data_IF_075436303733
#
_entry.id   IF_075436303733
#
_cell.length_a   1.000
_cell.length_b   1.000
_cell.length_c   1.000
_cell.angle_alpha   90.00
_cell.angle_beta   90.00
_cell.angle_gamma   90.00
#
_symmetry.space_group_name_H-M   'P 1'
#
loop_
_entity.id
_entity.type
_entity.pdbx_description
1 polymer ?
#
# COMPACT_ATOMS: atom_id res chain seq x y z
N UNK A 1 -25.45 4.89 -2.43
CA UNK A 1 -24.35 6.18 -2.73
C UNK A 1 -25.28 6.87 -2.82
N UNK A 2 -25.63 7.96 -2.32
CA UNK A 2 -25.88 9.41 -2.48
C UNK A 2 -25.39 10.14 -3.88
N UNK A 3 -26.42 10.43 -4.67
CA UNK A 3 -25.97 11.39 -6.12
C UNK A 3 -25.31 12.70 -5.51
N UNK A 4 -23.69 12.88 -5.81
CA UNK A 4 -23.19 13.53 -5.00
C UNK A 4 -24.02 15.20 -6.10
N UNK A 5 -24.12 15.77 -4.87
CA UNK A 5 -25.06 17.11 -4.40
C UNK A 5 -24.29 18.25 -5.82
N UNK A 6 -25.01 18.42 -7.02
CA UNK A 6 -24.85 19.52 -7.60
C UNK A 6 -24.80 20.71 -7.08
N UNK A 7 -23.48 21.42 -7.27
CA UNK A 7 -23.61 23.08 -6.70
C UNK A 7 -21.84 23.43 -6.28
N UNK A 8 -22.10 24.94 -5.87
CA UNK A 8 -20.40 25.11 -5.17
C UNK A 8 -20.35 24.13 -4.23
N UNK A 9 -19.16 23.97 -4.33
CA UNK A 9 -18.12 23.00 -3.33
C UNK A 9 -17.16 23.69 -2.27
N UNK A 10 -16.98 23.78 -1.70
CA UNK A 10 -15.65 23.70 -0.98
C UNK A 10 -14.68 22.61 -1.14
N UNK A 11 -13.23 22.57 -1.09
CA UNK A 11 -12.85 21.50 -1.51
C UNK A 11 -11.47 22.27 -0.63
N UNK A 12 -11.59 20.99 0.72
CA UNK A 12 -10.58 21.58 1.27
C UNK A 12 -8.52 21.17 1.41
N UNK A 13 -8.60 20.03 0.44
CA UNK A 13 -7.27 19.32 0.14
C UNK A 13 -7.08 20.82 -0.99
N UNK A 14 -7.53 20.75 -2.08
CA UNK A 14 -7.35 22.44 -2.95
C UNK A 14 -7.00 23.43 -2.28
N UNK A 15 -7.66 23.95 -1.19
CA UNK A 15 -7.25 25.08 -0.41
C UNK A 15 -5.82 24.59 0.78
N UNK A 16 -5.70 23.69 0.96
CA UNK A 16 -4.39 23.33 1.31
C UNK A 16 -3.41 23.27 0.36
N UNK A 17 -4.08 22.77 -0.66
CA UNK A 17 -2.19 23.07 -1.58
C UNK A 17 -2.38 24.34 -1.78
N UNK A 18 -3.10 25.20 -2.40
CA UNK A 18 -3.10 26.74 -2.75
C UNK A 18 -2.27 27.82 -1.32
N UNK A 19 -2.31 27.22 -0.47
CA UNK A 19 -2.43 28.09 0.83
C UNK A 19 -0.61 27.50 1.40
N UNK A 20 -0.11 26.31 0.71
CA UNK A 20 1.12 26.01 1.78
C UNK A 20 2.16 26.33 0.85
N UNK A 21 3.13 26.27 1.81
CA UNK A 21 4.94 27.07 0.47
C UNK A 21 5.14 26.36 0.10
N UNK A 22 5.18 24.40 0.46
CA UNK A 22 5.44 22.97 0.12
C UNK A 22 4.52 22.33 -0.01
N UNK A 23 4.60 21.46 -1.42
CA UNK A 23 3.48 20.28 -1.19
C UNK A 23 4.61 18.64 -0.99
N UNK A 24 4.20 18.30 -0.36
CA UNK A 24 4.92 16.70 -0.25
C UNK A 24 4.08 15.60 -0.63
N UNK A 25 4.76 14.62 -0.64
CA UNK A 25 3.59 13.60 -1.64
C UNK A 25 4.54 11.96 -0.50
N UNK A 26 4.19 11.16 -0.26
CA UNK A 26 4.88 9.45 -0.13
C UNK A 26 5.53 8.63 -0.94
N UNK A 27 5.50 9.34 -2.03
CA UNK A 27 6.59 8.46 -3.34
C UNK A 27 6.79 9.81 -4.29
N UNK A 28 7.94 9.76 -4.75
CA UNK A 28 8.38 10.64 -5.86
C UNK A 28 7.53 10.12 -7.23
N UNK A 29 7.43 8.84 -7.71
CA UNK A 29 6.75 8.70 -8.83
C UNK A 29 4.82 9.04 -8.38
N UNK A 30 4.81 8.69 -7.45
CA UNK A 30 3.02 8.97 -7.26
C UNK A 30 2.81 10.96 -7.39
N UNK A 31 4.27 11.67 -6.89
CA UNK A 31 3.95 12.59 -7.20
C UNK A 31 4.13 13.19 -8.92
N UNK A 32 4.60 11.99 -9.37
CA UNK A 32 4.69 12.33 -11.16
C UNK A 32 3.29 12.17 -11.05
N UNK A 33 2.96 10.90 -10.94
CA UNK A 33 1.49 10.84 -11.02
C UNK A 33 0.02 11.79 -11.29
N UNK A 34 0.30 12.32 -10.16
CA UNK A 34 -0.85 13.47 -10.04
C UNK A 34 -0.78 14.60 -10.19
N UNK A 35 0.96 14.63 -11.12
CA UNK A 35 0.74 15.85 -12.15
C UNK A 35 0.72 15.69 -13.54
N UNK A 36 0.18 14.08 -13.52
CA UNK A 36 0.60 14.04 -15.33
C UNK A 36 -1.01 14.03 -15.93
N UNK A 37 -2.07 14.09 -15.18
CA UNK A 37 -3.22 14.13 -15.49
C UNK A 37 -4.66 13.99 -14.63
N UNK A 38 -5.66 14.41 -15.60
CA UNK A 38 -6.89 14.61 -14.24
C UNK A 38 -7.32 13.22 -13.66
N UNK A 39 -7.54 12.39 -14.56
CA UNK A 39 -7.38 10.91 -13.69
C UNK A 39 -6.98 10.23 -12.69
N UNK A 40 -5.44 10.70 -12.73
CA UNK A 40 -4.79 10.47 -11.65
C UNK A 40 -4.52 11.29 -10.54
N UNK A 41 -4.66 13.10 -10.83
CA UNK A 41 -4.68 14.01 -9.95
C UNK A 41 -5.85 13.90 -9.09
N UNK A 42 -7.00 13.39 -9.50
CA UNK A 42 -8.65 13.45 -9.31
C UNK A 42 -8.71 14.94 -9.33
N UNK A 43 -8.60 15.96 -10.80
CA UNK A 43 -8.81 16.91 -10.79
C UNK A 43 -8.00 18.21 -9.92
N UNK A 44 -7.29 17.81 -9.53
CA UNK A 44 -5.94 18.55 -8.39
C UNK A 44 -4.74 18.59 -9.36
N UNK A 45 -4.55 18.01 -10.60
CA UNK A 45 -3.60 17.61 -11.31
C UNK A 45 -3.03 19.03 -11.53
N UNK A 46 -4.05 19.97 -12.02
CA UNK A 46 -3.36 21.39 -12.79
C UNK A 46 -3.08 22.20 -11.23
N UNK A 47 -3.49 22.08 -10.51
CA UNK A 47 -2.99 22.75 -9.17
C UNK A 47 -1.72 22.38 -8.33
N UNK A 48 -1.72 21.32 -9.02
CA UNK A 48 -0.32 20.78 -8.04
C UNK A 48 0.65 21.20 -9.07
N UNK A 49 0.73 20.71 -10.62
CA UNK A 49 1.60 21.59 -11.32
C UNK A 49 2.12 22.61 -11.15
N UNK A 50 1.23 23.81 -10.62
CA UNK A 50 1.17 25.17 -10.29
C UNK A 50 2.05 25.38 -9.32
N UNK A 51 1.85 24.85 -8.26
CA UNK A 51 2.35 25.02 -7.13
C UNK A 51 3.85 24.54 -6.52
N UNK A 52 3.87 23.06 -7.79
CA UNK A 52 4.86 22.05 -7.59
C UNK A 52 4.89 21.08 -6.34
N UNK A 53 5.32 20.17 -6.10
CA UNK A 53 5.25 18.66 -5.47
C UNK A 53 6.44 17.81 -5.61
N UNK A 54 6.75 17.48 -3.78
CA UNK A 54 7.95 16.65 -3.71
C UNK A 54 7.51 15.12 -3.29
N UNK A 55 7.80 14.49 -3.79
CA UNK A 55 7.57 12.72 -3.45
C UNK A 55 8.53 12.22 -2.56
N UNK A 56 8.41 12.09 -1.56
CA UNK A 56 9.26 11.66 -0.64
C UNK A 56 8.76 9.64 0.15
N UNK A 57 9.50 8.95 -0.43
CA UNK A 57 9.54 7.40 0.17
C UNK A 57 9.07 7.35 1.87
N UNK A 58 8.21 6.92 2.01
CA UNK A 58 7.75 6.50 3.23
C UNK A 58 8.80 5.69 3.58
N UNK A 59 9.25 5.51 4.90
CA UNK A 59 9.81 4.82 5.84
C UNK A 59 9.05 3.24 6.19
N UNK A 60 9.80 2.46 6.94
CA UNK A 60 8.91 1.77 8.17
C UNK A 60 9.66 1.58 9.54
N UNK A 61 8.54 0.99 10.39
CA UNK A 61 9.10 0.60 11.43
C UNK A 61 10.12 -0.78 11.90
N UNK A 62 11.05 -0.84 11.53
CA UNK A 62 12.25 -1.50 11.83
C UNK A 62 12.28 -2.41 13.46
N UNK A 63 11.56 -1.79 14.36
CA UNK A 63 11.46 -2.57 15.25
C UNK A 63 9.90 -3.76 15.64
N UNK A 64 8.93 -2.72 15.26
CA UNK A 64 7.80 -3.67 14.78
C UNK A 64 8.10 -4.73 13.65
N UNK A 65 8.36 -4.91 12.60
CA UNK A 65 8.43 -5.37 11.17
C UNK A 65 9.90 -5.67 11.39
N UNK A 66 9.95 -6.66 12.22
CA UNK A 66 11.43 -7.51 12.41
C UNK A 66 11.64 -8.93 12.67
N UNK A 67 11.99 -9.71 11.44
CA UNK A 67 11.95 -11.39 11.42
C UNK A 67 12.62 -11.87 12.51
N UNK A 68 14.08 -11.26 13.27
CA UNK A 68 14.50 -11.53 13.94
C UNK A 68 13.85 -11.21 15.39
N UNK A 69 12.88 -10.64 15.69
CA UNK A 69 12.57 -9.85 17.17
C UNK A 69 10.89 -10.34 17.01
N UNK A 70 10.37 -10.26 15.80
CA UNK A 70 9.16 -10.71 16.06
C UNK A 70 8.52 -11.96 16.73
N UNK A 71 7.29 -11.75 17.13
CA UNK A 71 7.04 -12.38 18.47
C UNK A 71 5.69 -13.56 18.04
N UNK A 72 5.19 -13.50 16.67
CA UNK A 72 3.98 -14.19 15.80
C UNK A 72 4.82 -14.50 15.17
N UNK A 73 5.90 -14.57 14.58
CA UNK A 73 5.96 -15.41 13.77
C UNK A 73 6.78 -16.75 14.32
N UNK A 74 6.58 -18.04 14.75
CA UNK A 74 6.90 -18.59 15.73
C UNK A 74 8.48 -19.10 15.46
N UNK A 75 8.89 -18.85 14.27
CA UNK A 75 10.56 -18.98 13.90
C UNK A 75 10.78 -17.65 13.01
N UNK A 76 11.91 -16.69 14.15
CA UNK A 76 13.03 -15.95 13.67
C UNK A 76 14.18 -16.34 12.65
N UNK A 77 14.47 -15.02 12.17
CA UNK A 77 15.49 -15.07 10.63
C UNK A 77 16.32 -13.83 10.29
N UNK A 78 17.22 -14.29 9.99
CA UNK A 78 17.81 -13.33 8.93
C UNK A 78 17.95 -13.29 7.58
N UNK A 79 18.81 -12.15 6.93
CA UNK A 79 19.73 -12.62 5.75
C UNK A 79 20.12 -14.37 5.33
N UNK A 80 20.77 -14.19 6.30
CA UNK A 80 21.84 -15.53 6.22
C UNK A 80 20.79 -17.33 6.53
N UNK A 81 19.71 -16.88 7.29
CA UNK A 81 18.73 -18.22 7.64
C UNK A 81 17.62 -18.42 7.07
N UNK A 82 17.39 -17.09 6.20
CA UNK A 82 15.84 -16.93 5.32
C UNK A 82 15.60 -18.47 4.64
N UNK A 83 16.88 -19.16 3.82
CA UNK A 83 16.17 -20.23 3.49
C UNK A 83 15.48 -21.33 4.12
N UNK A 84 15.98 -21.65 5.33
CA UNK A 84 15.90 -22.41 6.30
C UNK A 84 14.99 -22.10 7.07
N UNK A 85 14.04 -21.09 7.31
CA UNK A 85 13.30 -20.46 8.25
C UNK A 85 11.83 -20.51 7.57
N UNK A 86 12.31 -19.59 6.52
CA UNK A 86 10.98 -19.43 5.53
C UNK A 86 9.92 -20.44 5.27
N UNK A 87 10.65 -21.44 5.21
CA UNK A 87 9.73 -22.89 4.59
C UNK A 87 9.00 -23.43 5.84
N UNK A 88 9.45 -23.23 7.04
CA UNK A 88 8.50 -24.01 8.14
C UNK A 88 7.93 -22.55 8.84
N UNK A 89 8.40 -21.55 8.53
CA UNK A 89 6.82 -20.46 8.34
C UNK A 89 6.35 -20.87 7.95
N UNK A 90 6.30 -21.35 6.29
CA UNK A 90 5.31 -21.18 5.42
C UNK A 90 4.03 -22.60 5.54
N UNK A 91 5.01 -24.10 6.10
CA UNK A 91 3.89 -24.61 6.66
C UNK A 91 3.18 -24.31 8.04
N UNK A 92 3.69 -23.87 9.24
CA UNK A 92 2.69 -23.31 10.24
C UNK A 92 1.56 -22.50 9.48
N UNK A 93 1.59 -21.49 8.75
CA UNK A 93 1.11 -20.86 7.72
C UNK A 93 -0.63 -21.59 7.16
N UNK A 94 0.13 -22.97 6.16
CA UNK A 94 -0.45 -23.49 5.55
C UNK A 94 -1.46 -24.54 6.88
N UNK A 95 -0.88 -24.72 7.46
CA UNK A 95 -2.03 -25.41 9.06
C UNK A 95 -2.52 -24.34 9.75
N UNK A 96 -1.55 -23.50 9.73
CA UNK A 96 -3.26 -22.31 10.63
C UNK A 96 -4.48 -21.99 9.43
N UNK A 97 -4.09 -21.96 8.31
CA UNK A 97 -5.21 -21.70 7.26
C UNK A 97 -6.19 -22.63 6.40
N UNK A 98 -6.11 -24.03 6.85
CA UNK A 98 -6.21 -25.01 6.69
C UNK A 98 -5.90 -25.74 5.33
N UNK A 99 -4.58 -25.10 4.74
CA UNK A 99 -4.20 -25.18 3.45
C UNK A 99 -3.36 -26.68 3.29
N UNK A 100 -3.02 -27.16 2.25
CA UNK A 100 -2.00 -28.32 2.45
C UNK A 100 -0.90 -28.32 2.38
N UNK A 101 -0.26 -28.80 3.42
CA UNK A 101 1.03 -28.35 4.31
C UNK A 101 2.17 -29.16 3.41
N UNK A 102 2.83 -27.86 2.78
CA UNK A 102 3.76 -28.72 1.54
C UNK A 102 4.55 -27.42 1.14
N UNK A 103 6.20 -27.24 1.69
CA UNK A 103 6.23 -26.42 1.43
C UNK A 103 6.84 -26.48 -0.12
N UNK A 104 6.74 -26.89 -0.87
CA UNK A 104 7.44 -27.11 -2.38
C UNK A 104 5.79 -26.31 -2.77
N UNK A 105 5.06 -26.50 -2.60
CA UNK A 105 3.35 -25.75 -2.89
C UNK A 105 3.59 -24.36 -3.28
N UNK A 106 3.38 -23.27 -4.25
CA UNK A 106 3.70 -21.99 -3.96
C UNK A 106 2.40 -21.00 -2.99
N UNK A 107 2.87 -20.49 -2.66
CA UNK A 107 1.76 -19.56 -1.51
C UNK A 107 1.56 -18.35 -1.82
N UNK A 108 0.56 -18.03 -2.16
CA UNK A 108 0.20 -16.37 -2.20
C UNK A 108 -0.78 -15.69 -1.16
N UNK A 109 -0.10 -14.68 -1.08
CA UNK A 109 -0.86 -14.06 0.13
C UNK A 109 -1.32 -12.84 0.35
N UNK A 110 -2.36 -12.33 0.36
CA UNK A 110 -3.23 -11.09 0.08
C UNK A 110 -3.62 -10.60 1.37
N UNK A 111 -3.32 -9.10 1.83
CA UNK A 111 -2.80 -8.24 2.95
C UNK A 111 -4.06 -6.90 2.64
N UNK A 112 -4.77 -6.61 2.64
CA UNK A 112 -5.63 -5.16 2.06
C UNK A 112 -6.57 -4.95 2.76
N UNK A 113 -6.83 -3.73 2.48
CA UNK A 113 -8.51 -3.28 2.91
C UNK A 113 -9.62 -3.87 1.61
N UNK A 114 -10.68 -4.04 1.76
CA UNK A 114 -11.88 -4.59 0.70
C UNK A 114 -12.35 -3.42 0.05
N UNK A 115 -11.25 -2.65 -0.82
CA UNK A 115 -11.46 -1.15 -1.21
C UNK A 115 -11.17 -1.51 -2.75
N UNK A 116 -11.87 -0.75 -3.70
CA UNK A 116 -10.98 -1.08 -5.26
C UNK A 116 -9.91 -0.95 -5.12
N UNK A 117 -9.59 0.43 -4.44
CA UNK A 117 -7.83 0.63 -4.83
C UNK A 117 -7.24 0.13 -4.70
N UNK A 118 -7.41 -1.33 -3.84
CA UNK A 118 -6.50 -2.43 -3.28
C UNK A 118 -7.16 -3.80 -4.51
N UNK A 119 -7.52 -3.71 -5.60
CA UNK A 119 -7.92 -4.54 -6.61
C UNK A 119 -8.40 -5.88 -6.46
N UNK A 120 -8.94 -6.13 -4.72
CA UNK A 120 -9.08 -7.39 -4.24
C UNK A 120 -10.62 -8.12 -4.93
N UNK A 121 -11.20 -7.50 -5.51
CA UNK A 121 -12.61 -7.83 -6.65
C UNK A 121 -11.69 -8.57 -8.06
N UNK A 122 -10.45 -7.72 -8.74
CA UNK A 122 -9.83 -8.53 -9.48
C UNK A 122 -8.92 -9.70 -8.87
N UNK A 123 -8.52 -9.76 -7.78
CA UNK A 123 -8.28 -10.66 -7.46
C UNK A 123 -8.86 -12.21 -7.13
N UNK A 124 -10.15 -12.32 -6.57
CA UNK A 124 -11.54 -12.75 -6.51
C UNK A 124 -11.47 -13.33 -7.82
N UNK A 125 -11.88 -12.47 -9.07
CA UNK A 125 -11.77 -13.10 -10.28
C UNK A 125 -10.88 -14.02 -11.07
N UNK A 126 -10.25 -13.66 -10.73
CA UNK A 126 -8.58 -14.68 -10.79
C UNK A 126 -8.48 -15.96 -10.57
N UNK A 127 -8.80 -16.26 -9.07
CA UNK A 127 -8.78 -17.36 -8.93
C UNK A 127 -9.36 -18.59 -9.41
#
# INVERSE_FOLDING_TARGET
YDKPVKGRKINWMKAGILESDQILTVSPYYAEELVSGEDKGVELDNILRKTGIVGIVNGMDVQEWNPLTDKYTGIKYDATTVMNAKPLIKEALQAEVGLPVDKDIPVIGFIGRLEEQKGSDILVETI
#
